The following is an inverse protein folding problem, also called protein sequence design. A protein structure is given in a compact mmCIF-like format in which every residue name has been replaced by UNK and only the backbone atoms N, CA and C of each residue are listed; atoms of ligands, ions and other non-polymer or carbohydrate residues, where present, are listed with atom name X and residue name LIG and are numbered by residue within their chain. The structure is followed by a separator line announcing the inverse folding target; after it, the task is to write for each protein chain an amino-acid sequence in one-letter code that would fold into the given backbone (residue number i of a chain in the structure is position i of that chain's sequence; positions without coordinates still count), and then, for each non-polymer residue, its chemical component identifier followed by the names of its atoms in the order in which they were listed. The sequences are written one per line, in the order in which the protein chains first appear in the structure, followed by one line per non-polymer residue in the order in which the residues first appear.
data_IF_851885115386
#
_entry.id   IF_851885115386
#
_cell.length_a   1.000
_cell.length_b   1.000
_cell.length_c   1.000
_cell.angle_alpha   90.00
_cell.angle_beta   90.00
_cell.angle_gamma   90.00
#
_symmetry.space_group_name_H-M   'P 1'
#
loop_
_entity.id
_entity.type
_entity.pdbx_description
1 polymer ?
#
# COMPACT_ATOMS: atom_id res chain seq x y z
N UNK A 1 4.94 -23.27 1.83
CA UNK A 1 4.82 -22.58 0.84
C UNK A 1 4.16 -23.28 -0.59
N UNK A 2 2.97 -23.05 -1.07
CA UNK A 2 2.54 -23.71 -1.82
C UNK A 2 2.80 -22.70 -3.33
N UNK A 3 3.74 -23.40 -4.08
CA UNK A 3 4.63 -23.12 -5.07
C UNK A 3 3.67 -23.10 -6.43
N UNK A 4 2.85 -22.46 -7.02
CA UNK A 4 1.54 -22.70 -7.83
C UNK A 4 2.26 -22.75 -8.82
N UNK A 5 2.40 -24.08 -10.09
CA UNK A 5 3.32 -24.38 -11.02
C UNK A 5 1.64 -23.86 -11.85
N UNK A 6 2.45 -23.76 -12.75
CA UNK A 6 1.47 -22.85 -14.39
C UNK A 6 1.70 -24.28 -15.74
N UNK A 7 0.54 -24.31 -16.03
CA UNK A 7 1.00 -25.19 -17.20
C UNK A 7 0.55 -24.23 -18.84
N UNK A 8 0.13 -23.16 -18.69
CA UNK A 8 -0.38 -22.27 -19.75
C UNK A 8 -0.35 -20.86 -19.21
N UNK A 9 -0.20 -19.66 -20.67
CA UNK A 9 -0.21 -18.36 -19.96
C UNK A 9 -1.79 -18.29 -19.71
N UNK A 10 -2.92 -19.14 -19.99
CA UNK A 10 -4.31 -18.52 -19.67
C UNK A 10 -4.39 -19.21 -17.96
N UNK A 11 -4.39 -19.90 -17.76
CA UNK A 11 -4.35 -20.71 -16.38
C UNK A 11 -2.86 -19.65 -15.63
N UNK A 12 -2.39 -18.66 -15.51
CA UNK A 12 -1.77 -17.70 -14.93
C UNK A 12 -2.47 -16.42 -15.02
N UNK A 13 -3.09 -15.99 -16.16
CA UNK A 13 -3.83 -14.63 -16.31
C UNK A 13 -5.35 -14.95 -15.43
N UNK A 14 -5.72 -16.77 -15.64
CA UNK A 14 -6.89 -16.78 -14.71
C UNK A 14 -6.80 -16.57 -13.11
N UNK A 15 -5.32 -16.56 -13.01
CA UNK A 15 -5.30 -17.31 -11.56
C UNK A 15 -5.19 -15.92 -10.96
N UNK A 16 -4.20 -15.03 -11.66
CA UNK A 16 -4.37 -13.73 -11.58
C UNK A 16 -5.67 -12.86 -11.61
N UNK A 17 -6.36 -13.26 -12.28
CA UNK A 17 -7.95 -12.36 -11.94
C UNK A 17 -8.36 -13.07 -11.11
N UNK A 18 -8.22 -14.20 -10.05
CA UNK A 18 -8.53 -14.71 -8.97
C UNK A 18 -8.28 -13.62 -7.49
N UNK A 19 -7.10 -13.07 -8.00
CA UNK A 19 -6.44 -12.10 -6.81
C UNK A 19 -7.10 -11.06 -6.65
N UNK A 20 -7.33 -11.05 -4.85
CA UNK A 20 -8.46 -9.53 -4.72
C UNK A 20 -7.68 -8.34 -4.99
N UNK A 21 -8.30 -7.37 -5.65
CA UNK A 21 -8.02 -6.53 -6.02
C UNK A 21 -7.72 -5.37 -4.77
N UNK A 22 -6.61 -4.91 -4.95
CA UNK A 22 -5.58 -3.99 -4.16
C UNK A 22 -6.95 -2.80 -3.69
N UNK A 23 -6.21 -2.16 -2.63
CA UNK A 23 -6.74 -1.04 -2.40
C UNK A 23 -7.03 0.27 -3.64
N UNK A 24 -8.06 0.75 -3.40
CA UNK A 24 -8.74 1.79 -4.35
C UNK A 24 -7.91 2.99 -4.39
N UNK A 25 -7.49 3.46 -5.17
CA UNK A 25 -6.87 4.86 -5.78
C UNK A 25 -7.81 5.66 -5.20
N UNK A 26 -7.82 6.92 -4.91
CA UNK A 26 -8.85 8.02 -4.72
C UNK A 26 -8.15 9.20 -5.25
N UNK A 27 -8.77 10.37 -5.58
CA UNK A 27 -8.58 11.30 -6.08
C UNK A 27 -8.82 12.50 -5.24
N UNK A 28 -8.61 13.55 -4.56
CA UNK A 28 -9.45 14.53 -4.29
C UNK A 28 -8.81 15.99 -4.50
N UNK A 29 -10.13 16.88 -5.13
CA UNK A 29 -9.83 18.22 -5.42
C UNK A 29 -9.43 19.04 -3.82
N UNK A 30 -8.15 19.48 -3.56
CA UNK A 30 -7.88 20.18 -2.56
C UNK A 30 -7.75 21.57 -3.08
N UNK A 31 -9.34 22.12 -2.34
CA UNK A 31 -9.18 24.07 -1.70
C UNK A 31 -8.49 24.67 -1.10
N UNK A 32 -7.62 25.10 -1.20
CA UNK A 32 -6.57 25.84 -0.56
C UNK A 32 -6.81 27.07 -0.31
N UNK A 33 -7.76 27.85 0.79
CA UNK A 33 -7.77 29.45 0.95
C UNK A 33 -6.04 30.04 1.15
N UNK A 34 -6.68 30.85 0.17
CA UNK A 34 -5.29 31.92 0.06
C UNK A 34 -4.31 31.49 -0.56
N UNK A 35 -4.11 30.28 -1.29
CA UNK A 35 -3.22 30.11 -2.44
C UNK A 35 -3.64 30.16 -3.98
N UNK A 36 -2.92 31.10 -4.38
CA UNK A 36 -3.02 31.04 -5.72
C UNK A 36 -2.50 29.79 -6.59
N UNK A 37 -3.11 28.90 -6.28
CA UNK A 37 -2.39 27.65 -7.75
C UNK A 37 -3.18 27.99 -8.66
N UNK A 38 -2.11 28.22 -10.17
CA UNK A 38 -2.26 28.31 -10.84
C UNK A 38 -3.16 27.48 -11.80
N UNK A 39 -3.31 25.93 -11.63
CA UNK A 39 -3.74 24.95 -11.45
C UNK A 39 -4.74 24.18 -10.14
N UNK A 40 -5.57 23.03 -10.55
CA UNK A 40 -6.73 22.67 -9.54
C UNK A 40 -5.13 21.37 -8.94
N UNK A 41 -5.46 21.28 -7.63
CA UNK A 41 -4.65 20.89 -6.76
C UNK A 41 -5.45 19.19 -6.82
N UNK A 42 -4.53 18.29 -7.05
CA UNK A 42 -5.16 16.91 -6.55
C UNK A 42 -4.43 16.18 -5.55
N UNK A 43 -4.98 15.93 -4.84
CA UNK A 43 -4.65 14.90 -3.24
C UNK A 43 -4.77 13.54 -4.25
N UNK A 44 -4.39 12.21 -4.67
CA UNK A 44 -4.32 11.24 -4.80
C UNK A 44 -3.59 10.25 -3.71
N UNK A 45 -4.50 9.57 -3.06
CA UNK A 45 -4.53 8.92 -2.18
C UNK A 45 -4.84 7.26 -1.89
N UNK A 46 -4.93 6.12 -0.80
CA UNK A 46 -5.56 5.06 -0.92
C UNK A 46 -6.01 5.38 0.60
N UNK A 47 -7.16 4.22 0.76
CA UNK A 47 -7.81 4.33 1.93
C UNK A 47 -6.78 3.82 3.10
N UNK A 48 -6.18 4.42 3.83
CA UNK A 48 -5.16 3.79 4.89
C UNK A 48 -5.78 2.63 5.94
N UNK A 49 -6.79 2.43 6.16
CA UNK A 49 -7.38 1.08 6.60
C UNK A 49 -7.45 -0.36 5.68
N UNK A 50 -8.33 0.28 4.34
CA UNK A 50 -8.11 -0.24 3.39
C UNK A 50 -6.68 -1.34 2.59
N UNK A 51 -5.54 0.17 3.26
CA UNK A 51 -4.05 -0.45 2.86
C UNK A 51 -4.00 -1.41 3.85
N UNK A 52 -3.66 -0.93 5.47
CA UNK A 52 -3.45 -1.95 6.61
C UNK A 52 -3.99 -3.36 6.04
N UNK A 53 -5.55 -2.99 6.33
CA UNK A 53 -5.92 -4.05 5.81
C UNK A 53 -6.03 -5.48 4.61
N UNK A 54 -5.43 -4.99 3.80
CA UNK A 54 -5.00 -5.75 2.28
C UNK A 54 -3.16 -6.41 2.97
N UNK A 55 -2.51 -5.25 3.54
CA UNK A 55 -1.26 -5.59 3.39
C UNK A 55 -0.87 -6.06 4.75
N UNK A 56 -1.38 -6.10 5.82
CA UNK A 56 -1.36 -7.08 7.56
C UNK A 56 -1.52 -8.68 7.17
N UNK A 57 -2.93 -9.07 6.52
CA UNK A 57 -2.32 -10.42 6.14
C UNK A 57 -2.21 -10.84 5.12
N UNK A 58 -1.90 -10.43 4.17
CA UNK A 58 -0.98 -10.60 2.77
C UNK A 58 0.38 -11.40 3.45
N UNK A 59 0.82 -12.62 3.44
CA UNK A 59 2.00 -13.41 3.66
C UNK A 59 3.13 -12.91 2.96
N UNK A 60 3.29 -12.53 1.76
CA UNK A 60 4.11 -11.61 1.08
C UNK A 60 4.97 -10.92 2.25
N UNK A 61 4.03 -10.40 2.49
CA UNK A 61 4.73 -9.03 3.28
C UNK A 61 4.89 -9.27 4.60
N UNK A 62 4.51 -10.25 5.48
CA UNK A 62 4.24 -10.79 6.66
C UNK A 62 5.83 -10.83 7.48
N UNK A 63 6.87 -11.44 6.68
CA UNK A 63 8.70 -11.72 7.30
C UNK A 63 9.22 -10.16 6.87
N UNK A 64 8.49 -8.92 6.62
CA UNK A 64 9.30 -8.26 5.99
C UNK A 64 8.46 -7.10 6.51
N UNK A 65 7.35 -6.90 7.46
CA UNK A 65 6.76 -5.95 8.30
C UNK A 65 7.59 -5.79 9.71
N UNK A 66 7.99 -4.54 9.93
CA UNK A 66 8.25 -4.50 11.49
C UNK A 66 7.04 -3.28 12.16
N UNK A 67 6.86 -4.14 13.16
CA UNK A 67 5.64 -3.77 14.00
C UNK A 67 6.79 -2.87 15.22
N UNK A 68 7.76 -3.29 15.93
CA UNK A 68 8.02 -2.37 16.97
C UNK A 68 8.59 -1.16 16.22
N UNK A 69 8.64 -0.37 17.16
CA UNK A 69 8.83 0.97 17.32
C UNK A 69 10.51 1.15 16.54
N UNK A 70 10.71 1.70 15.69
CA UNK A 70 12.49 1.88 15.15
C UNK A 70 13.04 2.57 16.92
N UNK A 71 13.92 2.10 17.36
CA UNK A 71 14.84 3.18 18.19
C UNK A 71 15.63 4.19 17.59
N UNK A 72 15.09 5.34 18.14
CA UNK A 72 15.82 6.53 17.41
C UNK A 72 16.85 6.62 18.58
N UNK A 73 17.97 6.47 18.01
CA UNK A 73 19.44 6.99 18.78
C UNK A 73 19.61 8.66 18.79
N UNK A 74 20.07 9.12 19.61
CA UNK A 74 20.83 10.25 19.41
C UNK A 74 22.31 10.49 20.71
N UNK A 75 23.45 10.07 19.75
CA UNK A 75 24.29 9.46 20.43
C UNK A 75 23.96 8.14 20.97
N UNK A 76 24.41 8.16 22.86
CA UNK A 76 23.93 7.39 23.49
C UNK A 76 22.86 6.93 24.16
N UNK A 77 21.86 7.94 23.72
CA UNK A 77 20.39 8.27 24.63
C UNK A 77 19.61 7.95 23.58
N UNK A 78 18.45 7.07 24.02
CA UNK A 78 17.15 7.04 23.26
C UNK A 78 16.67 7.75 23.46
N UNK A 79 15.94 9.06 22.28
CA UNK A 79 15.07 9.79 21.63
C UNK A 79 13.55 9.54 21.97
#
# INVERSE_FOLDING_TARGET
RENPTFTSTDQVLGWISTLPSGPAWQCTMLKLPGCSATCPIQLIWHDAKEVVEDILPNPIFRNYMTFDPHVVMHGTQRV
#
